data_IF_688557502760
#
_entry.id   IF_688557502760
#
_cell.length_a   1.000
_cell.length_b   1.000
_cell.length_c   1.000
_cell.angle_alpha   90.00
_cell.angle_beta   90.00
_cell.angle_gamma   90.00
#
_symmetry.space_group_name_H-M   'P 1'
#
loop_
_entity.id
_entity.type
_entity.pdbx_description
1 polymer ?
#
# COMPACT_ATOMS: atom_id res chain seq x y z
N UNK A 1 -0.39 -21.43 10.47
CA UNK A 1 -1.14 -21.66 9.34
C UNK A 1 -1.14 -20.34 8.94
N UNK A 2 -0.19 -19.59 9.15
CA UNK A 2 -0.33 -18.25 7.98
C UNK A 2 0.94 -18.18 7.18
N UNK A 3 1.82 -19.08 6.84
CA UNK A 3 3.13 -18.59 6.18
C UNK A 3 2.91 -19.09 4.67
N UNK A 4 1.61 -19.87 4.47
CA UNK A 4 1.55 -20.17 3.08
C UNK A 4 -0.07 -20.43 2.68
N UNK A 5 -0.26 -19.23 2.75
CA UNK A 5 -1.92 -18.79 2.23
C UNK A 5 -2.40 -19.42 0.65
N UNK A 6 -3.06 -20.81 0.75
CA UNK A 6 -2.97 -21.01 -1.03
C UNK A 6 -3.69 -19.96 -2.07
N UNK A 7 -3.50 -19.97 -2.63
CA UNK A 7 -4.15 -19.08 -3.97
C UNK A 7 -5.02 -19.88 -4.79
N UNK A 8 -6.09 -18.95 -5.26
CA UNK A 8 -7.17 -19.05 -5.76
C UNK A 8 -6.57 -19.55 -7.48
N UNK A 9 -7.15 -20.39 -8.36
CA UNK A 9 -7.09 -20.82 -9.50
C UNK A 9 -6.71 -19.54 -10.49
N UNK A 10 -7.29 -18.96 -10.29
CA UNK A 10 -8.05 -17.53 -11.43
C UNK A 10 -6.55 -16.63 -11.41
N UNK A 11 -6.10 -16.21 -9.95
CA UNK A 11 -5.19 -15.07 -9.62
C UNK A 11 -3.67 -15.27 -9.97
N UNK A 12 -3.23 -16.35 -11.10
CA UNK A 12 -1.91 -16.86 -11.51
C UNK A 12 -1.51 -15.46 -12.36
N UNK A 13 -0.77 -14.57 -11.48
CA UNK A 13 -0.20 -12.95 -11.47
C UNK A 13 1.11 -13.71 -12.66
N UNK A 14 1.23 -13.27 -13.92
CA UNK A 14 2.33 -13.82 -14.63
C UNK A 14 3.87 -13.42 -13.73
N UNK A 15 3.52 -12.18 -12.96
CA UNK A 15 4.63 -11.52 -12.04
C UNK A 15 4.39 -11.61 -10.93
N UNK A 16 4.45 -13.01 -10.29
CA UNK A 16 4.01 -12.92 -8.89
C UNK A 16 5.25 -12.29 -7.77
N UNK A 17 5.02 -11.41 -7.14
CA UNK A 17 5.67 -10.82 -6.07
C UNK A 17 5.76 -11.57 -5.06
N UNK A 18 5.04 -12.32 -4.60
CA UNK A 18 5.22 -13.25 -3.73
C UNK A 18 4.72 -14.72 -3.87
N UNK A 19 5.96 -15.58 -3.39
CA UNK A 19 6.05 -16.96 -3.73
C UNK A 19 5.01 -17.81 -3.22
N UNK A 20 3.56 -17.95 -4.09
CA UNK A 20 2.63 -18.39 -3.29
C UNK A 20 1.93 -19.45 -3.96
N UNK A 21 1.29 -20.55 -3.75
CA UNK A 21 1.42 -21.99 -4.11
C UNK A 21 0.19 -22.14 -4.60
N UNK A 22 0.17 -22.27 -5.57
CA UNK A 22 -1.40 -23.17 -6.57
C UNK A 22 -1.74 -24.31 -5.56
N UNK A 23 -3.05 -24.35 -4.62
CA UNK A 23 -3.62 -25.62 -4.29
C UNK A 23 -4.60 -25.98 -4.65
N UNK A 24 -4.96 -26.88 -4.97
CA UNK A 24 -6.23 -27.59 -5.45
C UNK A 24 -6.62 -27.94 -4.10
N UNK A 25 -7.50 -27.68 -3.75
CA UNK A 25 -8.57 -28.02 -2.33
C UNK A 25 -9.71 -28.67 -3.59
N UNK A 26 -9.91 -29.94 -3.87
CA UNK A 26 -11.43 -30.68 -4.05
C UNK A 26 -11.91 -31.32 -2.85
N UNK A 27 -12.82 -30.10 -2.64
CA UNK A 27 -14.31 -30.62 -1.43
C UNK A 27 -15.34 -31.53 -2.02
N UNK A 28 -15.48 -32.53 -2.38
CA UNK A 28 -16.74 -33.33 -2.42
C UNK A 28 -17.59 -32.83 -3.59
N UNK A 29 -16.57 -32.97 -4.58
CA UNK A 29 -17.73 -31.79 -6.16
C UNK A 29 -18.49 -31.18 -6.21
N UNK A 30 -18.56 -30.16 -5.48
CA UNK A 30 -18.88 -29.07 -5.22
C UNK A 30 -18.23 -27.66 -5.45
N UNK A 31 -18.22 -27.07 -6.75
CA UNK A 31 -17.33 -25.88 -6.79
C UNK A 31 -17.80 -25.00 -6.30
N UNK A 32 -17.12 -24.82 -4.83
CA UNK A 32 -17.31 -23.35 -3.65
C UNK A 32 -16.42 -21.92 -4.89
N UNK A 33 -17.26 -21.66 -5.60
CA UNK A 33 -17.09 -20.69 -6.53
C UNK A 33 -17.14 -19.13 -5.42
N UNK A 34 -15.91 -19.00 -4.77
CA UNK A 34 -15.50 -17.58 -3.74
C UNK A 34 -15.99 -17.00 -4.77
N UNK A 35 -17.19 -15.56 -4.88
CA UNK A 35 -17.34 -14.72 -5.98
C UNK A 35 -15.55 -13.05 -5.13
N UNK A 36 -15.01 -13.99 -5.78
CA UNK A 36 -13.66 -13.05 -5.70
C UNK A 36 -13.57 -12.25 -7.21
N UNK A 37 -14.09 -10.68 -6.07
CA UNK A 37 -14.16 -9.70 -7.22
C UNK A 37 -12.85 -9.23 -7.83
N UNK A 38 -12.42 -9.61 -9.38
CA UNK A 38 -11.55 -8.74 -9.76
C UNK A 38 -12.11 -7.40 -9.66
N UNK A 39 -10.97 -6.61 -9.70
CA UNK A 39 -10.82 -5.04 -9.55
C UNK A 39 -11.24 -4.94 -11.02
N UNK A 40 -10.45 -5.68 -11.98
CA UNK A 40 -10.70 -4.75 -13.47
C UNK A 40 -11.93 -5.59 -14.12
N UNK A 41 -12.71 -6.06 -13.42
CA UNK A 41 -13.51 -7.08 -14.29
C UNK A 41 -14.65 -6.28 -15.05
N UNK A 42 -14.51 -6.11 -16.21
CA UNK A 42 -15.74 -5.88 -16.95
C UNK A 42 -16.93 -5.87 -16.72
N UNK A 43 -17.67 -6.39 -15.74
CA UNK A 43 -19.03 -6.75 -15.04
C UNK A 43 -19.30 -6.21 -13.94
N UNK A 44 -18.68 -5.03 -13.32
CA UNK A 44 -18.73 -4.21 -12.54
C UNK A 44 -19.86 -3.40 -12.67
N UNK A 45 -20.90 -2.90 -12.64
CA UNK A 45 -21.12 -0.97 -13.10
C UNK A 45 -20.18 -0.39 -12.72
N UNK A 46 -20.69 1.05 -12.52
CA UNK A 46 -20.45 2.24 -12.07
C UNK A 46 -19.52 2.38 -10.93
N UNK A 47 -19.67 1.55 -9.81
CA UNK A 47 -19.86 1.74 -8.60
C UNK A 47 -17.91 0.57 -8.17
N UNK A 48 -17.35 0.09 -9.13
CA UNK A 48 -16.09 -0.85 -8.95
C UNK A 48 -15.38 -1.14 -10.04
N UNK A 49 -15.35 -0.06 -10.59
CA UNK A 49 -13.42 -0.19 -11.54
C UNK A 49 -12.05 0.96 -11.25
N UNK A 50 -11.21 0.06 -11.14
CA UNK A 50 -9.92 0.80 -11.11
C UNK A 50 -8.78 1.05 -9.87
N UNK A 51 -7.46 0.69 -10.05
CA UNK A 51 -6.54 1.43 -9.30
C UNK A 51 -6.61 2.57 -9.53
N UNK A 52 -7.14 3.26 -8.64
CA UNK A 52 -7.67 4.73 -8.96
C UNK A 52 -7.76 5.31 -9.51
N UNK A 53 -8.97 6.03 -10.11
CA UNK A 53 -9.79 6.82 -11.21
C UNK A 53 -9.32 8.52 -11.35
N UNK A 54 -9.44 9.03 -10.03
CA UNK A 54 -8.97 9.97 -9.84
C UNK A 54 -8.34 10.35 -7.68
N UNK A 55 -7.76 11.34 -7.30
CA UNK A 55 -6.88 12.24 -7.64
C UNK A 55 -5.72 11.62 -8.25
N UNK A 56 -4.83 12.52 -8.75
CA UNK A 56 -3.48 12.19 -9.69
C UNK A 56 -2.22 12.62 -8.34
N UNK A 57 -3.16 13.32 -6.72
CA UNK A 57 -1.66 12.80 -5.74
C UNK A 57 -2.93 12.26 -4.93
N UNK A 58 -2.08 11.90 -3.63
CA UNK A 58 -2.35 11.13 -2.41
C UNK A 58 -1.55 11.42 -1.49
N UNK A 59 -1.97 11.83 -0.50
CA UNK A 59 -1.28 11.79 0.95
C UNK A 59 -1.21 10.17 1.79
N UNK A 60 -0.29 9.45 1.75
CA UNK A 60 0.03 8.59 2.37
C UNK A 60 0.56 8.65 4.21
N UNK A 61 -0.34 8.43 5.27
CA UNK A 61 0.32 8.75 6.21
C UNK A 61 1.46 6.98 6.73
N UNK A 62 2.47 6.98 8.14
CA UNK A 62 2.86 5.79 8.22
C UNK A 62 2.33 4.51 8.62
N UNK A 63 1.01 5.37 8.61
CA UNK A 63 -0.15 3.92 9.01
C UNK A 63 -0.50 3.18 7.84
N UNK A 64 -0.27 3.93 6.67
CA UNK A 64 -0.46 3.42 4.94
C UNK A 64 -2.21 4.30 5.13
N UNK A 65 -2.82 5.22 5.94
CA UNK A 65 -4.24 5.53 5.73
C UNK A 65 -3.63 6.40 4.13
N UNK A 66 -4.36 5.99 3.30
CA UNK A 66 -4.78 6.94 2.01
C UNK A 66 -5.62 7.74 2.09
N UNK A 67 -5.33 9.04 1.62
CA UNK A 67 -6.18 10.45 1.49
C UNK A 67 -6.13 11.01 0.29
N UNK A 68 -6.99 11.78 -0.54
CA UNK A 68 -6.51 13.04 -1.41
C UNK A 68 -6.18 13.74 -1.04
N UNK A 69 -4.62 14.01 -1.75
CA UNK A 69 -3.75 15.13 -1.86
C UNK A 69 -4.26 16.12 -2.25
N UNK A 70 -3.92 17.38 -0.79
CA UNK A 70 -3.88 19.14 -1.81
C UNK A 70 -2.75 19.93 -0.60
N UNK A 71 -2.28 20.68 -1.19
CA UNK A 71 -1.64 21.80 0.02
C UNK A 71 -2.61 21.96 1.32
N UNK A 72 -3.64 22.46 1.05
CA UNK A 72 -4.48 22.43 2.34
C UNK A 72 -4.28 21.82 3.03
N UNK A 73 -4.75 20.57 2.72
CA UNK A 73 -5.22 19.12 3.28
C UNK A 73 -3.88 18.56 4.06
N UNK A 74 -2.18 18.78 3.45
CA UNK A 74 -1.64 18.36 4.31
C UNK A 74 -0.90 19.42 5.39
N UNK A 75 -1.42 20.74 5.13
CA UNK A 75 -0.61 21.60 6.35
C UNK A 75 -2.03 21.55 7.35
N UNK A 76 -2.93 21.11 6.88
CA UNK A 76 -3.97 20.92 8.22
C UNK A 76 -3.73 19.91 8.75
N UNK A 77 -3.22 18.75 8.17
CA UNK A 77 -2.95 17.46 9.15
C UNK A 77 -2.04 17.82 10.18
N UNK A 78 -0.78 18.56 9.50
CA UNK A 78 0.60 18.76 9.90
C UNK A 78 0.09 19.58 10.99
N UNK A 79 -1.00 20.72 11.15
CA UNK A 79 -1.41 21.48 12.32
C UNK A 79 -1.89 20.41 13.71
N UNK A 80 -3.27 19.42 12.85
CA UNK A 80 -3.59 18.71 13.60
C UNK A 80 -2.93 18.08 14.79
N UNK A 81 -1.53 17.33 13.86
CA UNK A 81 -0.45 16.52 14.68
C UNK A 81 0.51 18.19 15.91
N UNK A 82 -0.30 19.15 15.72
CA UNK A 82 0.56 20.34 16.51
C UNK A 82 2.31 20.32 15.82
N UNK A 83 2.61 19.66 14.38
CA UNK A 83 3.98 20.00 14.06
C UNK A 83 4.25 21.19 13.48
N UNK A 84 5.18 22.18 13.89
CA UNK A 84 5.31 23.35 13.15
C UNK A 84 6.02 22.90 11.95
N UNK A 85 5.41 24.12 10.47
CA UNK A 85 5.81 23.88 9.04
C UNK A 85 7.41 24.09 9.53
N UNK A 86 8.29 24.77 10.21
CA UNK A 86 9.72 24.74 10.72
C UNK A 86 10.57 23.41 10.63
N UNK A 87 9.67 22.41 11.31
CA UNK A 87 9.85 21.22 11.82
C UNK A 87 10.08 20.07 10.49
N UNK A 88 9.46 20.35 9.58
CA UNK A 88 9.09 19.98 8.23
C UNK A 88 9.90 19.99 7.23
N UNK A 89 10.67 18.89 6.63
CA UNK A 89 11.75 18.87 5.26
C UNK A 89 10.80 17.80 4.28
N UNK A 90 10.86 18.56 3.10
CA UNK A 90 10.51 17.75 1.81
C UNK A 90 11.57 16.95 1.48
N UNK A 91 10.92 15.62 1.52
CA UNK A 91 12.28 14.61 0.97
C UNK A 91 11.68 14.18 -0.58
N UNK A 92 12.16 14.38 -1.55
CA UNK A 92 11.68 13.45 -3.29
C UNK A 92 12.42 12.03 -2.71
N UNK A 93 11.40 11.17 -3.34
CA UNK A 93 11.74 9.92 -2.89
C UNK A 93 10.97 9.56 -4.47
N UNK A 94 11.87 8.52 -5.09
CA UNK A 94 11.62 7.42 -6.27
C UNK A 94 11.22 6.06 -5.79
N UNK A 95 9.67 5.71 -5.57
CA UNK A 95 9.40 4.49 -4.92
C UNK A 95 9.59 3.36 -6.35
N UNK A 96 10.72 2.41 -6.62
CA UNK A 96 10.40 1.18 -7.33
C UNK A 96 9.79 0.27 -6.53
N UNK A 97 9.98 -1.24 -7.44
CA UNK A 97 9.40 -2.57 -6.67
C UNK A 97 10.48 -2.75 -5.46
N UNK A 98 11.54 -2.83 -5.14
CA UNK A 98 12.01 -2.68 -4.21
C UNK A 98 12.01 -2.06 -3.10
N UNK A 99 11.54 -1.02 -3.19
CA UNK A 99 10.98 -0.05 -2.38
C UNK A 99 9.39 -0.47 -1.62
N UNK A 100 8.64 -0.88 -2.70
CA UNK A 100 7.48 -1.18 -2.57
C UNK A 100 7.55 -2.65 -1.70
N UNK A 101 8.31 -3.15 -1.81
CA UNK A 101 8.32 -4.89 -1.28
C UNK A 101 8.56 -4.24 0.17
N UNK A 102 9.45 -3.67 0.22
CA UNK A 102 9.86 -3.02 1.43
C UNK A 102 8.97 -2.12 2.45
N UNK A 103 8.09 -1.50 1.59
CA UNK A 103 7.23 -1.32 2.66
C UNK A 103 5.82 -1.88 2.67
N UNK A 104 6.14 -3.10 1.78
CA UNK A 104 4.78 -3.86 2.10
C UNK A 104 5.63 -4.84 3.41
N UNK A 105 6.76 -5.20 3.39
CA UNK A 105 7.01 -5.69 4.50
C UNK A 105 7.09 -5.54 5.64
N UNK A 106 7.86 -4.08 5.86
CA UNK A 106 7.16 -3.36 6.83
C UNK A 106 5.98 -3.44 7.68
N UNK A 107 5.31 -3.48 6.51
CA UNK A 107 3.63 -3.11 7.22
C UNK A 107 3.11 -4.17 7.76
N UNK A 108 3.72 -5.73 7.57
CA UNK A 108 3.25 -6.78 8.23
C UNK A 108 4.34 -6.69 9.77
N UNK A 109 5.00 -6.23 9.19
CA UNK A 109 5.88 -6.41 10.71
C UNK A 109 6.22 -5.14 11.53
N UNK A 110 5.37 -3.85 11.50
CA UNK A 110 5.88 -2.51 12.20
C UNK A 110 4.64 -1.75 12.06
N UNK A 111 4.36 -0.70 13.06
CA UNK A 111 3.05 0.17 12.92
C UNK A 111 3.34 1.34 11.99
N UNK A 112 4.51 1.28 11.88
CA UNK A 112 5.89 2.46 11.20
C UNK A 112 6.12 2.32 9.60
N UNK A 113 5.29 1.84 8.95
CA UNK A 113 5.58 1.21 7.75
C UNK A 113 6.68 2.08 6.64
N UNK A 114 6.24 3.26 6.60
CA UNK A 114 6.96 4.51 5.29
C UNK A 114 8.07 4.45 5.67
N UNK A 115 8.19 4.53 6.96
CA UNK A 115 10.00 4.94 7.85
C UNK A 115 10.61 3.72 7.49
N UNK A 116 10.43 3.20 8.28
CA UNK A 116 11.08 1.79 7.69
C UNK A 116 10.86 0.96 6.60
N UNK A 117 10.52 1.07 5.50
CA UNK A 117 10.51 0.40 4.46
C UNK A 117 10.89 1.40 3.77
N UNK A 118 11.33 2.87 3.63
CA UNK A 118 11.78 3.84 3.19
C UNK A 118 13.12 4.06 3.62
N UNK A 119 13.11 3.77 4.46
CA UNK A 119 14.84 3.73 5.46
C UNK A 119 15.26 4.96 6.13
N UNK A 120 14.26 5.72 6.17
CA UNK A 120 14.33 7.53 6.83
C UNK A 120 15.04 7.77 7.92
N UNK A 121 15.22 7.02 8.51
CA UNK A 121 16.01 7.26 9.86
C UNK A 121 17.02 7.82 10.21
N UNK A 122 17.78 8.67 9.39
CA UNK A 122 19.09 9.15 9.53
C UNK A 122 19.33 10.39 9.02
N UNK A 123 17.77 11.23 8.71
CA UNK A 123 18.01 11.95 8.58
C UNK A 123 18.36 13.19 9.95
N UNK A 124 19.54 13.76 9.99
CA UNK A 124 20.03 14.60 11.33
C UNK A 124 19.63 16.16 10.93
N UNK A 125 18.71 16.65 11.95
CA UNK A 125 18.59 18.55 11.33
C UNK A 125 20.01 18.86 10.79
N UNK A 126 19.78 20.06 9.73
CA UNK A 126 21.00 20.65 9.22
C UNK A 126 21.30 21.71 10.04
N UNK A 127 22.21 21.84 11.52
CA UNK A 127 22.79 23.06 11.85
C UNK A 127 23.16 23.85 10.97
N UNK A 128 22.18 25.15 10.89
CA UNK A 128 22.16 26.30 10.43
C UNK A 128 23.29 27.08 11.12
N UNK A 129 24.68 27.21 10.46
CA UNK A 129 25.24 28.31 11.80
C UNK A 129 25.30 29.99 11.84
#
# INVERSE_FOLDING_TARGET
MLLDPPLALKFKCYNQILPIHEEQKLANGTLAYYNILDPKSPLGGNIGRGFAKEPSMYMVTDDLTVTAFSSISAISYLNRLNIPLTEVEEIVLSIGMKEALSILKASLTSSSALINGLNLKDKKPKQEC
#
